data_IF_700909910526
#
_entry.id   IF_700909910526
#
_cell.length_a   1.000
_cell.length_b   1.000
_cell.length_c   1.000
_cell.angle_alpha   90.00
_cell.angle_beta   90.00
_cell.angle_gamma   90.00
#
_symmetry.space_group_name_H-M   'P 1'
#
loop_
_entity.id
_entity.type
_entity.pdbx_description
1 polymer ?
#
# COMPACT_ATOMS: atom_id res chain seq x y z
N UNK A 1 -17.01 -9.80 17.39
CA UNK A 1 -15.96 -10.24 16.81
C UNK A 1 -15.69 -9.93 15.05
N UNK A 2 -14.29 -10.12 15.08
CA UNK A 2 -13.78 -9.33 13.91
C UNK A 2 -13.31 -10.19 12.66
N UNK A 3 -13.62 -10.00 11.71
CA UNK A 3 -12.97 -11.18 10.39
C UNK A 3 -11.59 -10.47 10.00
N UNK A 4 -10.68 -10.80 9.97
CA UNK A 4 -9.50 -10.51 9.20
C UNK A 4 -9.04 -11.21 7.71
N UNK A 5 -9.34 -10.80 6.71
CA UNK A 5 -9.11 -11.38 5.10
C UNK A 5 -7.77 -11.33 4.77
N UNK A 6 -6.96 -12.07 4.29
CA UNK A 6 -5.85 -12.00 3.52
C UNK A 6 -5.59 -13.09 2.91
N UNK A 7 -4.39 -12.80 2.02
CA UNK A 7 -4.18 -13.85 0.77
C UNK A 7 -3.18 -15.07 1.55
N UNK A 8 -4.17 -16.42 1.74
CA UNK A 8 -3.45 -17.27 2.20
C UNK A 8 -2.32 -17.87 1.05
N UNK A 9 -2.06 -17.68 0.61
CA UNK A 9 -1.59 -17.98 -0.70
C UNK A 9 0.44 -17.57 -0.54
N UNK A 10 0.00 -16.23 0.45
CA UNK A 10 1.42 -15.32 0.56
C UNK A 10 1.71 -16.01 1.87
N UNK A 11 2.92 -16.39 2.29
CA UNK A 11 3.53 -16.74 3.52
C UNK A 11 3.82 -15.69 4.16
N UNK A 12 4.08 -14.76 3.53
CA UNK A 12 4.30 -13.07 4.09
C UNK A 12 3.14 -12.70 4.99
N UNK A 13 2.12 -12.41 4.07
CA UNK A 13 0.97 -12.32 4.42
C UNK A 13 0.07 -12.81 5.26
N UNK A 14 0.32 -14.12 5.50
CA UNK A 14 -0.10 -15.27 6.41
C UNK A 14 0.52 -14.61 7.59
N UNK A 15 1.83 -14.99 8.05
CA UNK A 15 2.72 -14.27 9.25
C UNK A 15 1.78 -12.89 9.43
N UNK A 16 1.64 -12.14 8.70
CA UNK A 16 1.38 -10.80 9.05
C UNK A 16 -0.35 -11.06 10.17
N UNK A 17 -1.13 -11.48 9.33
CA UNK A 17 -2.04 -11.63 9.56
C UNK A 17 -2.09 -12.48 11.14
N UNK A 18 -1.35 -13.35 11.30
CA UNK A 18 -1.35 -13.79 12.55
C UNK A 18 -0.88 -12.79 13.61
N UNK A 19 0.12 -12.15 13.18
CA UNK A 19 1.11 -11.02 14.08
C UNK A 19 -0.11 -10.07 14.63
N UNK A 20 -1.22 -9.82 13.34
CA UNK A 20 -1.96 -8.57 13.40
C UNK A 20 -3.13 -9.00 14.65
N UNK A 21 -3.81 -10.19 14.32
CA UNK A 21 -4.39 -11.19 15.07
C UNK A 21 -3.88 -11.60 16.98
N UNK A 22 -2.83 -11.93 17.06
CA UNK A 22 -2.17 -11.98 18.73
C UNK A 22 -2.00 -10.49 19.11
N UNK A 23 -1.94 -9.65 18.32
CA UNK A 23 -1.45 -8.23 19.05
C UNK A 23 -3.00 -7.77 19.09
N UNK A 24 -3.85 -7.58 18.61
CA UNK A 24 -4.99 -7.58 19.09
C UNK A 24 -5.71 -7.63 19.97
N UNK A 25 -5.38 -9.05 20.30
CA UNK A 25 -6.15 -9.98 21.40
C UNK A 25 -5.25 -9.76 23.04
N UNK A 26 -3.83 -9.27 22.48
CA UNK A 26 -3.07 -8.83 23.78
C UNK A 26 -3.15 -7.48 24.33
N UNK A 27 -2.86 -6.54 23.24
CA UNK A 27 -3.49 -5.29 23.63
C UNK A 27 -5.05 -4.56 23.52
N UNK A 28 -5.73 -5.01 23.17
CA UNK A 28 -6.65 -4.36 22.68
C UNK A 28 -7.97 -5.71 23.54
N UNK A 29 -7.62 -6.60 24.11
CA UNK A 29 -8.71 -7.56 23.99
C UNK A 29 -9.50 -8.35 23.20
N UNK A 30 -9.30 -7.78 21.75
CA UNK A 30 -9.67 -8.48 20.46
C UNK A 30 -9.92 -9.70 20.04
N UNK A 31 -10.94 -10.40 19.78
CA UNK A 31 -11.00 -11.91 18.90
C UNK A 31 -11.18 -11.19 17.47
N UNK A 32 -10.22 -11.55 16.55
CA UNK A 32 -10.15 -11.64 15.17
C UNK A 32 -10.40 -13.06 14.76
N UNK A 33 -10.97 -13.56 13.48
CA UNK A 33 -10.75 -14.66 12.80
C UNK A 33 -10.18 -14.43 11.58
N UNK A 34 -9.20 -15.09 11.22
CA UNK A 34 -8.25 -14.91 10.22
C UNK A 34 -9.02 -15.77 8.82
N UNK A 35 -9.72 -15.03 8.04
CA UNK A 35 -10.10 -15.64 7.00
C UNK A 35 -8.54 -15.65 5.72
N UNK A 36 -8.69 -16.67 5.08
CA UNK A 36 -7.42 -16.92 4.55
C UNK A 36 -8.23 -17.03 2.70
N UNK A 37 -8.18 -16.40 2.25
CA UNK A 37 -8.63 -16.45 0.64
C UNK A 37 -7.53 -16.64 -0.31
N UNK A 38 -7.66 -16.63 -1.13
CA UNK A 38 -6.43 -16.25 -2.94
C UNK A 38 -6.61 -15.44 -3.04
N UNK A 39 -5.48 -14.64 -4.06
CA UNK A 39 -5.61 -13.22 -4.17
C UNK A 39 -6.52 -12.94 -5.07
N UNK A 40 -7.15 -13.80 -5.89
CA UNK A 40 -8.38 -13.14 -6.39
C UNK A 40 -9.44 -12.99 -6.19
N UNK A 41 -9.74 -13.80 -4.78
CA UNK A 41 -11.05 -13.87 -4.11
C UNK A 41 -10.82 -12.56 -3.12
N UNK A 42 -9.39 -12.19 -2.76
CA UNK A 42 -9.18 -11.15 -2.01
C UNK A 42 -9.43 -9.91 -2.66
N UNK A 43 -9.16 -9.81 -3.97
CA UNK A 43 -9.53 -8.47 -5.22
C UNK A 43 -10.69 -8.64 -5.28
N UNK A 44 -11.85 -9.79 -5.62
CA UNK A 44 -12.59 -9.38 -5.63
C UNK A 44 -13.57 -9.19 -3.91
N UNK A 45 -13.29 -9.83 -3.04
CA UNK A 45 -14.18 -9.04 -1.83
C UNK A 45 -13.46 -7.58 -1.81
N UNK A 46 -12.24 -6.91 -1.69
CA UNK A 46 -11.98 -5.91 -1.65
C UNK A 46 -12.94 -4.55 -2.91
N UNK A 47 -12.99 -5.39 -4.26
CA UNK A 47 -13.61 -4.69 -5.16
C UNK A 47 -15.02 -4.30 -4.50
N UNK A 48 -15.61 -5.27 -4.02
CA UNK A 48 -17.49 -5.36 -3.39
C UNK A 48 -17.43 -5.03 -2.35
N UNK A 49 -16.87 -4.61 -1.73
CA UNK A 49 -16.53 -4.27 0.16
C UNK A 49 -17.01 -5.53 0.59
N UNK A 50 -16.55 -6.41 0.70
CA UNK A 50 -17.53 -7.92 1.43
C UNK A 50 -16.25 -8.67 2.13
N UNK A 51 -16.00 -7.58 3.16
CA UNK A 51 -14.85 -7.66 4.55
C UNK A 51 -14.98 -6.96 5.46
N UNK A 52 -14.88 -6.81 6.61
CA UNK A 52 -14.87 -6.40 7.72
C UNK A 52 -13.11 -5.51 7.68
N UNK A 53 -12.17 -6.26 8.09
CA UNK A 53 -10.75 -5.71 7.52
C UNK A 53 -10.25 -6.66 6.28
N UNK A 54 -9.19 -6.25 6.11
CA UNK A 54 -8.64 -6.79 4.55
C UNK A 54 -6.94 -6.43 4.85
N UNK A 55 -5.81 -7.14 5.13
CA UNK A 55 -4.78 -7.31 4.51
C UNK A 55 -4.47 -7.45 3.42
N UNK A 56 -4.20 -6.13 2.73
CA UNK A 56 -3.28 -6.29 1.38
C UNK A 56 -1.99 -5.53 1.59
N UNK A 57 -1.40 -5.51 0.23
CA UNK A 57 -0.49 -5.29 -0.60
C UNK A 57 -0.42 -3.64 -1.24
N UNK A 58 0.10 -3.09 -1.10
CA UNK A 58 -0.50 -1.89 -1.86
C UNK A 58 1.08 -1.57 -2.90
N UNK A 59 0.89 -1.17 -4.21
CA UNK A 59 1.99 -0.61 -4.65
C UNK A 59 1.43 0.67 -5.49
N UNK A 60 2.71 1.84 -5.23
CA UNK A 60 1.83 3.09 -5.91
C UNK A 60 1.89 3.05 -7.10
N UNK A 61 1.82 3.41 -8.10
CA UNK A 61 1.87 3.73 -9.40
C UNK A 61 2.52 4.86 -10.30
N UNK A 62 3.03 6.00 -9.20
CA UNK A 62 4.20 7.02 -8.85
C UNK A 62 4.80 7.09 -7.82
N UNK A 63 5.75 7.74 -8.26
CA UNK A 63 7.22 8.46 -7.16
C UNK A 63 6.93 8.85 -6.07
N UNK A 64 5.53 9.47 -5.97
CA UNK A 64 5.35 10.20 -5.10
C UNK A 64 4.10 9.66 -4.08
N UNK A 65 3.43 10.67 -3.17
CA UNK A 65 2.55 10.15 -2.04
C UNK A 65 0.82 9.84 -3.08
N UNK A 66 0.54 10.64 -3.88
CA UNK A 66 -0.12 10.48 -5.22
C UNK A 66 -0.74 9.41 -5.55
N UNK A 67 0.11 8.58 -5.73
CA UNK A 67 0.63 7.22 -6.33
C UNK A 67 0.04 6.17 -5.54
N UNK A 68 0.18 6.22 -3.95
CA UNK A 68 -0.82 5.60 -3.55
C UNK A 68 -2.18 6.11 -2.75
N UNK A 69 -2.38 7.53 -2.45
CA UNK A 69 -3.54 8.35 -2.58
C UNK A 69 -4.73 8.01 -3.48
N UNK A 70 -3.99 7.87 -4.49
CA UNK A 70 -4.97 7.68 -5.84
C UNK A 70 -6.50 6.30 -5.25
N UNK A 71 -5.11 5.10 -4.93
CA UNK A 71 -5.65 4.22 -5.28
C UNK A 71 -7.20 3.99 -4.25
N UNK A 72 -7.46 4.98 -3.29
CA UNK A 72 -8.62 5.60 -2.52
C UNK A 72 -9.65 6.61 -3.20
N UNK A 73 -9.45 6.53 -4.45
CA UNK A 73 -10.19 8.08 -5.12
C UNK A 73 -12.03 7.19 -5.73
N UNK A 74 -12.43 7.76 -5.59
CA UNK A 74 -13.91 7.27 -5.58
C UNK A 74 -14.16 6.41 -6.79
N UNK A 75 -14.60 5.53 -6.61
CA UNK A 75 -14.93 4.50 -8.21
C UNK A 75 -13.89 3.52 -8.23
N UNK A 76 -12.70 3.81 -7.58
CA UNK A 76 -12.21 2.16 -7.24
C UNK A 76 -11.82 1.59 -6.40
N UNK A 77 -13.13 1.10 -6.01
CA UNK A 77 -13.20 -0.01 -5.09
C UNK A 77 -14.31 0.98 -3.90
N UNK A 78 -14.52 0.14 -2.85
CA UNK A 78 -15.76 0.29 -1.65
C UNK A 78 -15.61 1.78 -1.09
N UNK A 79 -14.52 2.35 -1.32
CA UNK A 79 -14.40 3.84 -0.44
C UNK A 79 -15.18 4.72 -1.35
N UNK A 80 -16.12 5.82 -0.69
CA UNK A 80 -16.58 6.79 -1.35
C UNK A 80 -16.47 8.04 -0.59
N UNK A 81 -15.44 9.14 -0.86
CA UNK A 81 -15.61 10.71 0.07
C UNK A 81 -15.11 11.83 -0.93
N UNK A 82 -16.32 12.68 -1.54
CA UNK A 82 -16.02 13.55 -2.29
C UNK A 82 -15.25 14.62 -1.56
N UNK A 83 -14.87 14.59 -0.37
CA UNK A 83 -13.57 15.02 0.61
C UNK A 83 -12.53 14.89 -0.15
N UNK A 84 -12.55 13.79 -0.13
CA UNK A 84 -11.28 12.91 -0.29
C UNK A 84 -10.99 13.26 -1.78
N UNK A 85 -11.84 13.37 -2.58
CA UNK A 85 -11.90 13.40 -3.71
C UNK A 85 -11.26 15.01 -4.40
N UNK A 86 -11.97 15.76 -3.36
CA UNK A 86 -11.84 17.03 -3.65
C UNK A 86 -9.85 17.40 -3.39
N UNK A 87 -9.49 16.86 -2.36
CA UNK A 87 -8.20 17.06 -1.76
C UNK A 87 -7.64 16.24 -2.73
N UNK A 88 -7.77 15.28 -3.69
CA UNK A 88 -6.87 14.91 -4.33
C UNK A 88 -6.51 15.68 -6.00
N UNK A 89 -7.79 16.44 -6.03
CA UNK A 89 -8.14 17.23 -7.39
C UNK A 89 -7.08 18.05 -7.11
N UNK A 90 -7.50 19.04 -5.99
CA UNK A 90 -6.59 19.86 -5.25
C UNK A 90 -5.11 20.15 -5.87
N UNK A 91 -4.70 18.73 -4.97
CA UNK A 91 -3.54 18.84 -4.97
C UNK A 91 -2.96 18.52 -6.67
N UNK A 92 -3.52 17.81 -7.34
CA UNK A 92 -3.28 17.59 -8.74
C UNK A 92 -3.22 18.97 -9.39
N UNK A 93 -4.08 19.49 -9.01
CA UNK A 93 -4.17 21.06 -10.10
C UNK A 93 -3.48 22.10 -9.34
N UNK A 94 -2.45 21.82 -8.47
CA UNK A 94 -1.79 22.69 -7.75
C UNK A 94 -0.79 22.48 -8.44
N UNK A 95 0.34 24.00 -8.89
CA UNK A 95 1.33 24.01 -9.08
C UNK A 95 2.36 24.43 -8.01
N UNK A 96 2.21 24.23 -6.81
CA UNK A 96 3.47 24.54 -6.03
C UNK A 96 3.75 23.31 -5.15
N UNK A 97 4.43 23.19 -4.95
CA UNK A 97 5.01 21.30 -4.38
C UNK A 97 4.48 21.77 -3.05
N UNK A 98 4.51 22.49 -1.97
CA UNK A 98 4.10 22.90 -0.60
C UNK A 98 2.94 22.55 -0.76
N UNK A 99 1.65 23.28 -1.62
CA UNK A 99 0.71 23.52 -1.25
C UNK A 99 -0.28 22.06 -1.54
N UNK A 100 0.90 21.37 -2.82
CA UNK A 100 0.45 19.78 -3.07
C UNK A 100 0.21 19.10 -2.12
N UNK A 101 1.62 19.33 -1.49
CA UNK A 101 1.86 18.13 -0.45
C UNK A 101 0.83 18.68 1.09
N UNK A 102 0.61 19.55 1.14
CA UNK A 102 -0.63 19.85 2.20
C UNK A 102 -1.85 19.39 2.10
N UNK A 103 -2.31 18.76 0.80
CA UNK A 103 -3.44 18.71 -0.02
C UNK A 103 -3.39 17.18 0.50
N UNK A 104 -2.28 16.37 0.61
CA UNK A 104 -2.21 15.31 0.34
C UNK A 104 -1.90 14.27 1.69
N UNK A 105 -0.89 15.43 2.87
CA UNK A 105 -1.41 15.07 3.66
C UNK A 105 -2.68 14.66 4.37
N UNK A 106 -3.53 16.03 4.19
CA UNK A 106 -4.57 16.18 4.68
C UNK A 106 -6.05 15.10 4.32
N UNK A 107 -5.62 14.62 2.89
CA UNK A 107 -6.36 13.22 2.25
C UNK A 107 -5.72 12.10 3.08
N UNK A 108 -4.50 11.90 3.52
CA UNK A 108 -4.14 10.78 4.66
C UNK A 108 -4.30 10.73 5.07
N UNK A 109 -4.35 11.65 5.97
CA UNK A 109 -4.98 11.90 7.46
C UNK A 109 -6.56 11.31 7.54
N UNK A 110 -7.21 12.08 6.69
CA UNK A 110 -8.63 11.51 6.14
C UNK A 110 -8.54 9.96 6.53
N UNK A 111 -7.51 9.67 5.71
CA UNK A 111 -8.08 7.87 5.21
C UNK A 111 -7.59 7.05 6.67
N UNK A 112 -6.36 7.95 7.83
CA UNK A 112 -6.03 6.73 8.46
C UNK A 112 -6.76 7.35 10.15
N UNK A 113 -7.13 8.41 10.00
CA UNK A 113 -7.81 8.88 11.47
C UNK A 113 -9.53 8.68 11.44
N UNK A 114 -10.44 8.68 9.88
CA UNK A 114 -11.49 7.58 10.53
C UNK A 114 -10.92 6.17 9.99
N UNK A 115 -10.00 5.78 10.18
CA UNK A 115 -9.79 3.82 9.93
C UNK A 115 -10.25 3.47 8.96
N UNK A 116 -10.41 3.88 7.81
CA UNK A 116 -10.09 3.11 6.63
C UNK A 116 -9.19 2.27 6.07
N UNK A 117 -8.00 2.82 6.34
CA UNK A 117 -6.56 2.32 6.45
C UNK A 117 -5.42 2.63 7.36
N UNK A 118 -5.25 1.03 8.19
CA UNK A 118 -4.19 0.91 8.84
C UNK A 118 -2.90 0.71 7.71
N UNK A 119 -1.71 1.59 7.85
CA UNK A 119 -0.57 1.39 7.35
C UNK A 119 0.24 0.24 9.01
N UNK A 120 0.64 -0.67 8.01
CA UNK A 120 1.81 -1.48 9.11
C UNK A 120 3.09 -1.36 9.05
N UNK A 121 3.43 -1.63 7.45
CA UNK A 121 5.43 -1.40 7.41
C UNK A 121 5.24 -1.26 5.63
N UNK A 122 6.28 -1.13 5.39
CA UNK A 122 6.89 -0.95 3.89
C UNK A 122 7.54 -2.44 3.89
N UNK A 123 6.94 -3.07 2.44
CA UNK A 123 7.75 -4.34 1.61
C UNK A 123 9.27 -3.80 1.07
N UNK A 124 10.19 -4.24 2.19
CA UNK A 124 11.65 -4.16 1.26
C UNK A 124 12.07 -5.16 0.45
N UNK A 125 11.88 -4.94 -1.15
CA UNK A 125 12.90 -5.40 -2.19
C UNK A 125 14.21 -5.79 -2.11
N UNK A 126 15.01 -6.45 -1.89
CA UNK A 126 16.17 -7.01 -2.03
C UNK A 126 16.64 -7.93 -3.30
N UNK A 127 17.60 -6.92 -4.14
CA UNK A 127 18.35 -7.47 -5.55
C UNK A 127 19.82 -7.28 -5.10
N UNK A 128 20.58 -9.01 -5.73
CA UNK A 128 21.27 -8.92 -5.49
C UNK A 128 22.41 -8.39 -6.90
N UNK A 129 23.36 -8.31 -6.98
CA UNK A 129 24.24 -7.54 -8.31
C UNK A 129 25.43 -8.27 -8.30
N UNK A 130 25.88 -8.67 -9.59
CA UNK A 130 27.66 -8.79 -9.85
C UNK A 130 28.17 -7.57 -9.46
N UNK A 131 29.20 -7.73 -8.58
CA UNK A 131 30.14 -6.82 -8.48
C UNK A 131 30.65 -6.11 -9.79
N UNK A 132 30.82 -6.64 -10.73
CA UNK A 132 31.14 -5.76 -11.71
C UNK A 132 30.50 -4.88 -12.70
N UNK A 133 29.31 -4.56 -12.18
CA UNK A 133 27.94 -4.26 -12.66
C UNK A 133 27.54 -2.98 -11.67
N UNK A 134 27.33 -1.79 -12.61
CA UNK A 134 26.20 -0.97 -11.55
C UNK A 134 25.36 -1.01 -11.32
N UNK A 135 24.47 -0.07 -10.09
CA UNK A 135 22.91 -1.26 -9.40
C UNK A 135 22.03 -0.33 -10.69
N UNK A 136 20.93 -1.38 -11.15
CA UNK A 136 20.05 -0.13 -11.90
C UNK A 136 19.14 0.88 -10.84
N UNK A 137 18.84 1.86 -11.87
CA UNK A 137 18.16 3.04 -11.29
C UNK A 137 16.81 2.25 -11.01
N UNK A 138 16.31 2.81 -9.53
CA UNK A 138 15.09 2.47 -8.58
C UNK A 138 14.36 3.74 -9.30
N UNK A 139 13.01 3.62 -9.53
CA UNK A 139 12.24 4.68 -9.86
C UNK A 139 11.29 5.13 -8.47
N UNK A 140 11.10 4.26 -7.60
CA UNK A 140 10.35 4.15 -6.23
C UNK A 140 8.61 3.59 -6.25
N UNK A 141 8.39 3.65 -7.78
CA UNK A 141 7.73 2.89 -8.01
C UNK A 141 7.50 1.07 -8.04
N UNK A 142 8.14 0.06 -7.67
CA UNK A 142 9.10 -0.92 -7.94
C UNK A 142 9.63 -1.15 -9.50
N UNK A 143 9.72 -0.24 -10.17
CA UNK A 143 10.47 -0.48 -11.65
C UNK A 143 11.98 -0.20 -11.59
N UNK A 144 12.80 -1.18 -12.06
CA UNK A 144 14.14 -0.99 -12.48
C UNK A 144 14.07 -0.95 -13.47
N UNK A 145 15.41 0.47 -14.21
CA UNK A 145 16.21 0.81 -15.30
C UNK A 145 17.50 -0.36 -15.54
N UNK A 146 17.32 -1.17 -16.23
CA UNK A 146 18.04 -2.10 -16.77
C UNK A 146 19.01 -1.21 -17.69
N UNK A 147 18.48 -0.40 -18.06
CA UNK A 147 19.52 0.73 -19.32
C UNK A 147 20.81 1.34 -18.75
N UNK A 148 20.86 1.58 -17.70
CA UNK A 148 21.49 2.29 -17.02
C UNK A 148 22.51 1.66 -16.47
N UNK A 149 22.34 -0.28 -16.67
CA UNK A 149 23.45 -0.50 -15.85
C UNK A 149 24.87 -0.86 -16.82
N UNK A 150 25.72 -0.49 -16.23
CA UNK A 150 27.10 -0.12 -16.57
C UNK A 150 27.78 -1.39 -16.24
N UNK A 151 28.68 -2.40 -17.22
CA UNK A 151 29.73 -3.11 -16.91
C UNK A 151 31.03 -2.17 -16.26
N UNK A 152 31.52 -2.18 -14.76
CA UNK A 152 32.44 -1.83 -14.69
C UNK A 152 34.00 -2.37 -14.89
N UNK A 153 34.75 -1.74 -16.16
CA UNK A 153 35.85 -2.61 -16.39
C UNK A 153 37.06 -2.59 -15.12
N UNK A 154 37.63 -3.86 -14.61
CA UNK A 154 38.60 -4.31 -13.46
C UNK A 154 39.35 -3.13 -13.62
N UNK A 155 40.27 -1.83 -12.60
CA UNK A 155 41.16 -1.67 -12.69
C UNK A 155 42.35 -2.47 -12.39
#
# INVERSE_FOLDING_TARGET
>A
QITLLYDSTDETAAQTAAAVQDAWKQKLGLIAILRGATAQELADALNQGEFMVALTTVTADRGDASGLLSLWESGNGYFYSTAYDMLLRAADASGHVEVRDAYLEDAEAMLVEDGWVIPLYYVHRHSGLAQQLTAPLYDGTGVYRFSAVVRQTPQ
#
